data_IF_738356229618
#
_entry.id   IF_738356229618
#
_cell.length_a   1.000
_cell.length_b   1.000
_cell.length_c   1.000
_cell.angle_alpha   90.00
_cell.angle_beta   90.00
_cell.angle_gamma   90.00
#
_symmetry.space_group_name_H-M   'P 1'
#
loop_
_entity.id
_entity.type
_entity.pdbx_description
1 polymer ?
#
# COMPACT_ATOMS: atom_id res chain seq x y z
N UNK A 1 92.20 9.12 -0.33
CA UNK A 1 90.99 10.21 -0.44
C UNK A 1 89.85 9.56 -1.42
N UNK A 2 88.68 9.72 -1.09
CA UNK A 2 87.70 8.90 -2.18
C UNK A 2 87.69 7.87 -3.10
N UNK A 3 86.94 6.79 -2.31
CA UNK A 3 85.40 6.66 -2.07
C UNK A 3 84.87 5.79 -3.43
N UNK A 4 84.61 4.79 -3.33
CA UNK A 4 84.06 3.94 -4.27
C UNK A 4 82.63 3.96 -4.43
N UNK A 5 82.34 3.74 -5.74
CA UNK A 5 80.39 3.48 -6.08
C UNK A 5 80.46 2.20 -6.54
N UNK A 6 79.72 1.38 -5.76
CA UNK A 6 79.14 0.13 -6.78
C UNK A 6 77.39 0.14 -6.61
N UNK A 7 77.27 0.35 -8.16
CA UNK A 7 75.59 0.04 -8.62
C UNK A 7 75.12 -1.04 -8.02
N UNK A 8 74.41 -1.54 -6.71
CA UNK A 8 73.33 -2.77 -6.62
C UNK A 8 72.28 -2.13 -7.99
N UNK A 9 71.82 -3.42 -8.21
CA UNK A 9 70.49 -3.72 -8.91
C UNK A 9 68.98 -3.85 -7.74
N UNK A 10 68.34 -3.29 -7.78
CA UNK A 10 66.99 -3.18 -7.16
C UNK A 10 66.26 -4.15 -8.07
N UNK A 11 66.21 -5.53 -7.73
CA UNK A 11 64.82 -6.11 -8.46
C UNK A 11 63.54 -5.48 -7.58
N UNK A 12 62.88 -5.44 -8.24
CA UNK A 12 61.01 -5.10 -7.65
C UNK A 12 60.11 -6.11 -8.22
N UNK A 13 59.94 -6.79 -6.97
CA UNK A 13 58.91 -7.66 -6.89
C UNK A 13 57.81 -7.32 -7.09
N UNK A 14 57.21 -7.42 -8.44
CA UNK A 14 55.51 -6.44 -8.30
C UNK A 14 54.80 -7.77 -7.97
N UNK A 15 54.28 -7.48 -6.36
CA UNK A 15 53.40 -8.42 -6.04
C UNK A 15 51.83 -7.93 -6.48
N UNK A 16 51.11 -8.48 -7.71
CA UNK A 16 50.29 -8.59 -8.32
C UNK A 16 48.92 -8.88 -7.37
N UNK A 17 48.32 -8.02 -6.27
CA UNK A 17 47.29 -8.11 -5.07
C UNK A 17 46.11 -8.36 -6.36
N UNK A 18 45.73 -9.56 -6.43
CA UNK A 18 44.25 -9.78 -6.85
C UNK A 18 43.00 -9.02 -6.51
N UNK A 19 42.72 -7.85 -6.11
CA UNK A 19 41.45 -7.22 -5.68
C UNK A 19 40.31 -8.45 -5.78
N UNK A 20 40.43 -9.31 -5.26
CA UNK A 20 39.09 -9.85 -4.55
C UNK A 20 38.62 -9.04 -3.86
N UNK A 21 37.86 -8.34 -4.55
CA UNK A 21 36.14 -7.30 -3.74
C UNK A 21 35.35 -8.86 -3.00
N UNK A 22 35.32 -8.32 -1.85
CA UNK A 22 34.81 -8.99 -0.90
C UNK A 22 32.97 -8.72 -1.35
N UNK A 23 32.88 -10.10 -2.22
CA UNK A 23 31.42 -9.95 -2.17
C UNK A 23 30.40 -9.92 -1.09
N UNK A 24 29.84 -8.76 -0.47
CA UNK A 24 29.64 -9.08 0.66
C UNK A 24 28.16 -9.81 0.58
N UNK A 25 27.77 -10.65 1.24
CA UNK A 25 26.67 -11.91 0.77
C UNK A 25 25.49 -10.74 1.72
N UNK A 26 24.94 -10.60 0.63
CA UNK A 26 23.53 -10.28 0.94
C UNK A 26 22.74 -10.78 1.94
N UNK A 27 22.44 -10.58 3.24
CA UNK A 27 21.55 -11.01 4.26
C UNK A 27 19.91 -11.53 4.00
N UNK A 28 19.47 -12.21 4.00
CA UNK A 28 17.71 -13.07 3.41
C UNK A 28 17.14 -12.45 5.31
N UNK A 29 16.67 -11.29 4.93
CA UNK A 29 15.54 -10.53 5.68
C UNK A 29 14.41 -10.12 5.09
N UNK A 30 13.66 -11.38 5.24
CA UNK A 30 12.01 -10.98 4.70
C UNK A 30 11.18 -11.20 6.18
N UNK A 31 10.17 -9.97 6.16
CA UNK A 31 9.24 -9.21 6.85
C UNK A 31 7.98 -9.39 6.12
N UNK A 32 6.62 -10.00 6.81
CA UNK A 32 6.96 -11.16 7.93
C UNK A 32 7.80 -12.23 7.70
N UNK A 33 8.39 -12.75 8.49
CA UNK A 33 9.55 -13.67 8.62
C UNK A 33 8.59 -15.17 8.46
N UNK A 34 8.77 -15.98 7.03
CA UNK A 34 8.38 -17.16 6.32
C UNK A 34 8.05 -18.08 7.38
N UNK A 35 7.11 -19.39 6.84
CA UNK A 35 7.24 -20.22 7.86
C UNK A 35 8.56 -21.28 8.03
N UNK A 36 8.75 -21.47 6.77
CA UNK A 36 10.31 -22.29 5.94
C UNK A 36 10.69 -21.30 5.54
N UNK A 37 12.37 -21.10 5.54
CA UNK A 37 13.29 -20.46 4.24
C UNK A 37 14.59 -21.83 4.86
N UNK A 38 15.08 -22.38 3.22
CA UNK A 38 15.77 -23.11 3.12
C UNK A 38 17.02 -22.22 1.86
N UNK A 39 17.75 -21.57 2.52
CA UNK A 39 19.00 -20.83 1.57
C UNK A 39 19.90 -21.86 1.13
N UNK A 40 20.25 -21.93 -0.10
CA UNK A 40 21.60 -22.95 -0.86
C UNK A 40 22.34 -21.60 -1.62
N UNK A 41 23.53 -22.87 -1.96
CA UNK A 41 24.14 -21.61 -2.63
C UNK A 41 24.15 -21.32 -4.19
N UNK A 42 24.27 -20.36 -4.86
CA UNK A 42 23.87 -19.66 -6.10
C UNK A 42 23.02 -18.41 -6.11
N UNK A 43 22.35 -17.93 -7.22
CA UNK A 43 21.42 -17.16 -7.57
C UNK A 43 21.23 -16.76 -8.49
N UNK A 44 19.80 -16.77 -8.81
CA UNK A 44 18.97 -16.75 -9.84
C UNK A 44 19.25 -15.28 -10.47
N UNK A 45 19.94 -14.73 -11.18
CA UNK A 45 20.07 -13.49 -12.43
C UNK A 45 19.14 -12.68 -12.86
N UNK A 46 18.95 -12.13 -12.41
CA UNK A 46 17.75 -11.02 -13.57
C UNK A 46 18.29 -10.46 -14.82
N UNK A 47 17.81 -10.79 -15.77
CA UNK A 47 18.03 -10.35 -17.21
C UNK A 47 17.12 -9.58 -18.08
N UNK A 48 17.85 -8.51 -18.80
CA UNK A 48 16.67 -7.89 -19.44
C UNK A 48 15.83 -9.00 -20.58
N UNK A 49 14.79 -9.11 -20.65
CA UNK A 49 13.67 -9.63 -21.85
C UNK A 49 13.30 -10.98 -20.90
N UNK A 50 13.12 -10.98 -20.05
CA UNK A 50 12.75 -12.02 -18.86
C UNK A 50 11.40 -12.33 -19.10
N UNK A 51 11.03 -13.61 -19.19
CA UNK A 51 9.64 -13.96 -19.49
C UNK A 51 9.09 -14.14 -18.29
N UNK A 52 7.55 -13.53 -17.69
CA UNK A 52 6.84 -14.09 -16.84
C UNK A 52 6.25 -14.78 -17.13
N UNK A 53 5.65 -16.10 -16.85
CA UNK A 53 4.74 -17.32 -16.94
C UNK A 53 3.23 -17.21 -15.93
N UNK A 54 2.13 -17.49 -16.49
CA UNK A 54 0.96 -17.32 -15.22
C UNK A 54 0.21 -18.74 -16.23
N UNK A 55 -0.46 -19.83 -14.86
CA UNK A 55 -1.20 -20.43 -15.27
C UNK A 55 -2.63 -20.19 -15.66
N UNK A 56 -2.83 -18.90 -15.15
CA UNK A 56 -4.43 -18.52 -15.79
C UNK A 56 -4.32 -17.32 -16.23
N UNK A 57 -5.11 -16.44 -16.87
CA UNK A 57 -5.48 -15.36 -17.29
C UNK A 57 -5.60 -14.33 -16.11
N UNK A 58 -6.24 -14.81 -15.06
CA UNK A 58 -6.89 -13.79 -14.10
C UNK A 58 -5.85 -13.50 -12.91
N UNK A 59 -4.45 -14.32 -13.39
CA UNK A 59 -2.94 -13.87 -12.90
C UNK A 59 -3.01 -12.65 -13.81
N UNK A 60 -2.94 -12.07 -14.46
CA UNK A 60 -2.16 -10.93 -15.41
C UNK A 60 -1.90 -9.57 -14.63
N UNK A 61 -2.71 -9.27 -13.86
CA UNK A 61 -3.09 -8.28 -13.07
C UNK A 61 -1.57 -8.16 -11.68
N UNK A 62 -1.24 -9.26 -11.67
CA UNK A 62 -0.44 -10.27 -10.31
C UNK A 62 1.09 -10.21 -11.15
N UNK A 63 1.08 -10.90 -12.36
CA UNK A 63 2.44 -10.69 -13.63
C UNK A 63 2.90 -9.26 -13.70
N UNK A 64 1.33 -7.95 -13.86
CA UNK A 64 1.71 -6.76 -14.14
C UNK A 64 2.47 -6.08 -13.02
N UNK A 65 1.83 -6.14 -11.51
CA UNK A 65 2.49 -5.83 -10.15
C UNK A 65 3.76 -5.97 -10.43
N UNK A 66 4.21 -7.47 -10.51
CA UNK A 66 5.88 -7.73 -10.43
C UNK A 66 6.48 -7.07 -12.15
N UNK A 67 5.57 -6.74 -12.79
CA UNK A 67 6.48 -6.16 -13.26
C UNK A 67 6.74 -4.51 -13.62
N UNK A 68 5.62 -4.13 -12.65
CA UNK A 68 5.78 -2.60 -12.15
C UNK A 68 7.21 -2.56 -11.31
N UNK A 69 7.11 -3.40 -10.32
CA UNK A 69 8.44 -3.54 -9.35
C UNK A 69 9.59 -3.38 -9.90
N UNK A 70 9.64 -4.67 -10.79
CA UNK A 70 10.56 -5.04 -11.35
C UNK A 70 11.36 -3.71 -12.79
N UNK A 71 10.47 -2.80 -13.20
CA UNK A 71 11.14 -1.74 -13.76
C UNK A 71 12.37 -0.67 -13.74
N UNK A 72 12.68 -0.88 -12.17
CA UNK A 72 13.63 0.22 -11.46
C UNK A 72 14.55 -1.21 -11.04
N UNK A 73 14.66 -2.30 -11.99
CA UNK A 73 15.40 -3.36 -11.82
C UNK A 73 16.56 -3.36 -12.85
N UNK A 74 15.05 -4.01 -14.21
CA UNK A 74 15.44 -4.14 -15.61
C UNK A 74 15.11 -3.07 -16.47
N UNK A 75 15.71 -3.19 -17.80
CA UNK A 75 15.49 -2.39 -18.75
C UNK A 75 14.34 -2.40 -20.01
N UNK A 76 14.17 -3.42 -20.15
CA UNK A 76 13.36 -4.01 -21.10
C UNK A 76 12.03 -4.46 -20.37
N UNK A 77 10.59 -4.37 -21.05
CA UNK A 77 9.32 -4.83 -20.61
C UNK A 77 9.67 -6.33 -20.18
N UNK A 78 9.16 -7.06 -18.94
CA UNK A 78 8.53 -8.68 -18.94
C UNK A 78 7.48 -9.03 -19.91
N UNK A 79 7.35 -9.99 -21.26
CA UNK A 79 6.61 -10.48 -21.67
C UNK A 79 5.94 -11.49 -20.63
N UNK A 80 4.28 -11.61 -20.82
CA UNK A 80 3.71 -12.58 -20.02
C UNK A 80 2.73 -12.96 -20.91
N UNK A 81 3.02 -14.34 -20.42
CA UNK A 81 2.41 -15.88 -21.46
C UNK A 81 1.39 -16.21 -20.32
N UNK A 82 1.08 -17.35 -20.82
CA UNK A 82 0.40 -18.44 -20.16
C UNK A 82 1.18 -19.54 -20.47
N UNK A 83 1.96 -19.33 -21.95
CA UNK A 83 3.02 -21.00 -22.57
C UNK A 83 4.04 -20.90 -21.36
N UNK A 84 4.08 -21.93 -20.38
CA UNK A 84 5.19 -22.10 -19.55
C UNK A 84 6.74 -22.97 -20.17
N UNK A 85 6.52 -22.94 -21.73
CA UNK A 85 7.53 -23.62 -22.13
C UNK A 85 8.50 -22.43 -22.05
N UNK A 86 9.80 -22.59 -20.89
CA UNK A 86 11.22 -21.05 -21.36
C UNK A 86 10.89 -20.09 -20.63
N UNK A 87 10.05 -20.15 -19.34
CA UNK A 87 9.85 -18.75 -19.00
C UNK A 87 10.34 -18.69 -17.64
N UNK A 88 11.28 -17.67 -17.38
CA UNK A 88 12.48 -17.59 -16.37
C UNK A 88 11.52 -17.22 -15.16
N UNK A 89 10.58 -16.71 -14.79
CA UNK A 89 8.96 -16.88 -13.37
C UNK A 89 8.00 -17.71 -13.92
N UNK A 90 7.68 -18.42 -13.46
CA UNK A 90 6.24 -18.91 -13.35
C UNK A 90 5.40 -19.15 -12.21
N UNK A 91 3.99 -18.14 -12.19
CA UNK A 91 3.05 -18.41 -11.32
C UNK A 91 1.74 -19.09 -11.36
N UNK A 92 1.82 -20.28 -10.38
CA UNK A 92 0.69 -21.56 -10.75
C UNK A 92 -0.48 -21.04 -9.54
N UNK A 93 -1.59 -21.27 -9.58
CA UNK A 93 -2.85 -21.40 -8.85
C UNK A 93 -2.69 -23.50 -8.53
N UNK A 94 -2.73 -23.89 -7.45
CA UNK A 94 -2.50 -24.84 -6.70
C UNK A 94 -3.22 -25.38 -5.61
N UNK A 95 -4.63 -25.68 -5.82
CA UNK A 95 -5.45 -26.10 -4.49
C UNK A 95 -5.00 -27.01 -3.18
N UNK A 96 -3.27 -27.96 -3.51
CA UNK A 96 -3.11 -28.47 -2.78
C UNK A 96 -1.77 -27.61 -2.03
N UNK A 97 -1.52 -25.95 -1.70
CA UNK A 97 -0.79 -25.76 -1.28
C UNK A 97 -1.00 -25.47 0.34
N UNK A 98 -1.89 -25.36 0.99
CA UNK A 98 -2.33 -25.07 1.78
C UNK A 98 -3.45 -24.34 1.98
N UNK A 99 -3.57 -23.42 2.94
CA UNK A 99 -4.78 -22.62 3.64
C UNK A 99 -4.71 -21.09 2.24
N UNK A 100 -5.88 -20.70 2.63
CA UNK A 100 -5.82 -19.26 1.81
C UNK A 100 -4.56 -18.37 1.64
N UNK A 101 -4.59 -17.66 0.67
CA UNK A 101 -3.21 -17.16 0.79
C UNK A 101 -1.67 -17.92 1.21
N UNK A 102 -1.72 -19.15 1.06
CA UNK A 102 -0.28 -19.88 1.44
C UNK A 102 0.06 -19.69 -0.14
N UNK A 103 1.75 -20.53 -0.04
CA UNK A 103 2.46 -20.17 -1.12
C UNK A 103 3.45 -20.87 -1.14
N UNK A 104 4.29 -21.83 -2.19
CA UNK A 104 5.39 -22.14 -2.01
C UNK A 104 6.25 -21.64 -3.35
N UNK A 105 7.63 -21.17 -2.83
CA UNK A 105 8.50 -20.57 -3.47
C UNK A 105 9.69 -21.18 -4.01
N UNK A 106 10.07 -21.74 -5.25
CA UNK A 106 11.64 -22.10 -5.50
C UNK A 106 12.24 -21.25 -6.34
N UNK A 107 13.40 -21.07 -5.55
CA UNK A 107 14.35 -20.29 -6.50
C UNK A 107 15.49 -20.57 -7.09
N UNK A 108 15.86 -21.57 -8.11
CA UNK A 108 16.93 -21.71 -8.85
C UNK A 108 17.90 -20.82 -9.55
N UNK A 109 19.08 -20.83 -10.21
CA UNK A 109 19.96 -20.47 -10.85
C UNK A 109 19.16 -20.48 -12.52
N UNK A 110 18.32 -20.97 -12.91
CA UNK A 110 17.78 -21.00 -14.15
C UNK A 110 16.46 -20.27 -13.87
N UNK A 111 15.80 -20.93 -13.27
CA UNK A 111 14.28 -20.42 -12.98
C UNK A 111 13.35 -20.22 -11.42
N UNK A 112 12.84 -18.93 -11.47
CA UNK A 112 11.72 -18.63 -10.24
C UNK A 112 10.11 -19.84 -10.71
N UNK A 113 10.40 -20.35 -9.58
CA UNK A 113 8.75 -20.96 -9.32
C UNK A 113 7.90 -20.31 -8.26
N UNK A 114 6.31 -20.46 -8.52
CA UNK A 114 5.67 -19.96 -7.45
C UNK A 114 4.57 -20.82 -7.58
N UNK A 115 4.12 -21.08 -6.55
CA UNK A 115 2.43 -22.12 -6.44
C UNK A 115 2.04 -21.73 -4.95
N UNK A 116 0.72 -21.27 -5.45
CA UNK A 116 -0.24 -20.62 -4.36
C UNK A 116 -1.54 -21.57 -4.65
N UNK A 117 -2.18 -21.09 -3.51
CA UNK A 117 -3.68 -22.01 -3.34
C UNK A 117 -4.68 -21.16 -3.84
N UNK A 118 -4.47 -19.38 -3.96
CA UNK A 118 -5.23 -18.15 -4.08
C UNK A 118 -4.08 -17.26 -4.97
N UNK A 119 -5.16 -16.04 -5.12
CA UNK A 119 -4.64 -14.77 -5.71
C UNK A 119 -3.76 -14.32 -4.80
N UNK A 120 -4.03 -13.97 -3.49
CA UNK A 120 -3.81 -13.47 -2.47
C UNK A 120 -2.27 -14.20 -2.10
N UNK A 121 -2.55 -15.48 -2.21
CA UNK A 121 -0.58 -16.38 -2.44
C UNK A 121 0.36 -15.74 -3.41
N UNK A 122 -0.42 -15.65 -4.08
CA UNK A 122 0.16 -14.93 -5.04
C UNK A 122 1.37 -13.85 -5.19
N UNK A 123 0.23 -12.79 -5.16
CA UNK A 123 1.13 -11.48 -4.43
C UNK A 123 2.20 -12.04 -3.03
N UNK A 124 1.57 -12.35 -1.67
CA UNK A 124 2.34 -13.00 -1.25
C UNK A 124 3.88 -13.70 -1.47
N UNK A 125 4.04 -14.38 -2.37
CA UNK A 125 5.05 -14.94 -3.17
C UNK A 125 5.88 -13.39 -3.82
N UNK A 126 5.31 -12.83 -4.28
CA UNK A 126 5.53 -11.35 -5.25
C UNK A 126 6.45 -10.35 -4.22
N UNK A 127 5.44 -10.12 -3.00
CA UNK A 127 6.37 -9.60 -1.97
C UNK A 127 7.44 -10.16 -1.45
N UNK A 128 7.64 -11.54 -1.29
CA UNK A 128 8.71 -12.45 -0.94
C UNK A 128 9.54 -11.64 -1.93
N UNK A 129 9.56 -12.28 -3.43
CA UNK A 129 11.04 -11.69 -3.83
C UNK A 129 11.20 -10.64 -4.46
N UNK A 130 10.21 -9.55 -4.32
CA UNK A 130 10.75 -8.25 -3.64
C UNK A 130 11.85 -8.05 -2.75
N UNK A 131 11.40 -8.75 -1.81
CA UNK A 131 12.00 -8.43 -0.27
C UNK A 131 13.36 -9.46 -0.72
N UNK A 132 13.68 -10.35 -1.68
CA UNK A 132 15.03 -10.70 -1.87
C UNK A 132 15.91 -10.68 -2.51
N UNK A 133 14.91 -9.07 -3.09
CA UNK A 133 16.10 -8.54 -3.92
C UNK A 133 16.92 -6.96 -2.90
N UNK A 134 18.05 -6.38 -3.11
CA UNK A 134 18.47 -5.79 -2.02
C UNK A 134 17.55 -3.92 -2.40
N UNK A 135 17.50 -3.40 -1.00
CA UNK A 135 16.63 -2.58 -0.51
C UNK A 135 17.17 -1.15 -2.17
N UNK A 136 17.98 -1.62 -2.54
CA UNK A 136 18.62 0.24 -3.63
C UNK A 136 17.43 -0.30 -4.66
N UNK A 137 16.78 -1.58 -4.57
CA UNK A 137 15.58 -1.15 -6.25
C UNK A 137 14.64 -0.19 -5.76
N UNK A 138 14.58 0.04 -4.58
CA UNK A 138 13.11 0.75 -3.94
C UNK A 138 13.23 2.57 -4.74
N UNK A 139 15.04 2.48 -5.15
CA UNK A 139 15.69 4.00 -5.12
C UNK A 139 15.44 3.90 -6.46
N UNK A 140 15.58 5.02 -7.27
CA UNK A 140 15.76 5.49 -8.96
C UNK A 140 16.98 5.87 -8.76
N UNK A 141 18.10 5.16 -9.32
CA UNK A 141 19.31 5.13 -9.89
C UNK A 141 20.10 3.94 -10.94
N UNK A 142 21.01 4.30 -11.55
CA UNK A 142 21.89 3.15 -12.33
C UNK A 142 21.45 1.84 -12.15
N UNK A 143 21.14 1.03 -12.84
CA UNK A 143 20.72 0.09 -12.93
C UNK A 143 21.45 -0.98 -12.55
N UNK A 144 21.68 -2.01 -12.01
CA UNK A 144 23.00 -2.39 -11.68
C UNK A 144 22.62 -4.37 -11.44
N UNK A 145 23.48 -5.53 -11.71
CA UNK A 145 23.14 -6.68 -12.12
C UNK A 145 22.39 -6.98 -10.79
N UNK A 146 21.39 -7.49 -10.60
CA UNK A 146 20.50 -7.65 -9.46
C UNK A 146 20.22 -9.20 -9.56
N UNK A 147 20.37 -9.85 -8.41
CA UNK A 147 20.07 -11.29 -8.66
C UNK A 147 18.93 -11.85 -7.40
N UNK A 148 18.58 -13.01 -7.22
CA UNK A 148 17.85 -13.42 -6.03
C UNK A 148 18.63 -14.82 -5.81
N UNK A 149 18.91 -15.15 -4.06
CA UNK A 149 19.42 -16.07 -4.00
C UNK A 149 18.62 -17.10 -4.28
N UNK A 150 19.77 -18.82 -4.10
CA UNK A 150 19.01 -20.05 -4.59
C UNK A 150 18.08 -20.10 -3.23
N UNK A 151 16.82 -20.27 -3.01
CA UNK A 151 15.56 -20.51 -1.97
C UNK A 151 14.42 -21.33 -2.08
N UNK A 152 14.52 -22.54 -0.99
CA UNK A 152 13.16 -22.86 -1.44
C UNK A 152 12.21 -22.10 0.11
N UNK A 153 11.01 -21.93 0.00
CA UNK A 153 10.53 -20.90 0.76
C UNK A 153 9.26 -21.57 0.92
N UNK A 154 8.42 -22.06 2.13
CA UNK A 154 6.65 -22.54 2.21
C UNK A 154 6.23 -21.14 3.27
N UNK A 155 5.35 -20.78 3.11
CA UNK A 155 4.65 -19.75 3.79
C UNK A 155 3.36 -19.84 3.75
N UNK A 156 2.89 -19.43 4.87
CA UNK A 156 1.32 -18.79 4.76
C UNK A 156 0.94 -18.19 6.21
N UNK A 157 -0.13 -17.38 6.04
CA UNK A 157 -0.10 -16.39 6.81
C UNK A 157 -0.78 -16.96 8.53
N UNK A 158 -0.49 -16.76 9.69
CA UNK A 158 -1.00 -17.13 10.89
C UNK A 158 -2.33 -16.67 10.63
N UNK A 159 -2.90 -15.75 10.51
CA UNK A 159 -3.94 -14.93 10.58
C UNK A 159 -4.52 -15.05 9.24
N UNK A 160 -6.26 -14.78 8.79
CA UNK A 160 -6.42 -14.30 7.33
C UNK A 160 -6.87 -13.25 7.48
N UNK A 161 -6.95 -12.53 8.41
CA UNK A 161 -7.53 -11.03 8.66
C UNK A 161 -5.99 -10.57 9.10
N UNK A 162 -5.76 -9.56 8.15
CA UNK A 162 -4.72 -8.48 8.41
C UNK A 162 -4.71 -7.04 8.32
N UNK A 163 -5.17 -6.53 8.85
CA UNK A 163 -5.83 -5.02 8.82
C UNK A 163 -4.95 -3.88 9.36
N UNK A 164 -5.30 -3.26 8.52
CA UNK A 164 -4.60 -1.14 9.14
C UNK A 164 -5.80 -0.53 8.84
N UNK A 165 -6.00 0.16 9.84
CA UNK A 165 -7.61 1.24 9.33
C UNK A 165 -6.52 2.56 9.31
N UNK A 166 -7.16 3.51 8.16
CA UNK A 166 -6.61 5.06 8.50
C UNK A 166 -7.89 5.85 8.29
N UNK A 167 -8.03 6.90 8.98
CA UNK A 167 -8.79 7.21 9.50
C UNK A 167 -8.54 8.76 8.26
N UNK A 168 -9.32 8.73 7.27
CA UNK A 168 -9.57 10.04 6.43
C UNK A 168 -10.11 10.83 6.96
N UNK A 169 -11.27 11.08 7.73
CA UNK A 169 -12.24 11.93 8.47
C UNK A 169 -11.42 12.99 9.00
N UNK A 170 -10.52 12.86 10.28
CA UNK A 170 -10.18 14.05 10.89
C UNK A 170 -9.72 14.81 9.98
N UNK A 171 -8.56 14.07 9.54
CA UNK A 171 -7.65 15.01 8.35
C UNK A 171 -7.52 13.93 6.87
N UNK A 172 -7.50 14.71 6.28
CA UNK A 172 -8.37 14.14 4.50
C UNK A 172 -6.71 13.37 3.81
N UNK A 173 -6.53 11.95 3.44
CA UNK A 173 -5.89 11.89 2.89
C UNK A 173 -5.82 11.76 0.97
N UNK A 174 -5.51 12.45 0.35
CA UNK A 174 -5.75 12.21 -1.15
C UNK A 174 -5.84 11.04 -1.96
N UNK A 175 -6.20 10.83 -3.06
CA UNK A 175 -5.89 9.68 -3.27
C UNK A 175 -4.16 8.67 -3.55
N UNK A 176 -3.04 9.67 -4.27
CA UNK A 176 -2.11 9.38 -4.03
C UNK A 176 -1.82 8.46 -2.79
N UNK A 177 -1.74 9.38 -1.50
CA UNK A 177 -1.43 9.27 -0.39
C UNK A 177 -2.13 7.69 0.06
N UNK A 178 -3.45 7.84 -0.08
CA UNK A 178 -4.03 6.36 0.28
C UNK A 178 -3.03 4.89 -0.93
N UNK A 179 -3.40 5.26 -1.63
CA UNK A 179 -2.32 4.49 -2.98
C UNK A 179 -1.26 3.92 -2.17
N UNK A 180 -0.04 5.36 -1.49
CA UNK A 180 0.86 4.74 -0.65
C UNK A 180 0.81 3.89 0.42
N UNK A 181 -0.28 4.57 1.32
CA UNK A 181 -0.17 3.25 2.52
C UNK A 181 -0.82 1.50 1.48
N UNK A 182 -1.30 1.88 0.62
CA UNK A 182 -1.84 0.35 0.16
C UNK A 182 -0.53 -0.37 -0.68
N UNK A 183 0.39 0.04 -1.07
CA UNK A 183 2.08 -0.43 -1.61
C UNK A 183 2.40 -0.68 0.02
N UNK A 184 2.80 -0.13 0.69
CA UNK A 184 3.18 -0.19 2.42
C UNK A 184 2.31 -1.66 2.77
N UNK A 185 1.43 -1.87 2.76
CA UNK A 185 0.33 -2.62 3.21
C UNK A 185 0.67 -4.19 2.70
N UNK A 186 0.77 -3.51 0.93
CA UNK A 186 1.13 -5.21 0.43
C UNK A 186 2.96 -5.52 0.90
N UNK A 187 3.42 -4.62 0.95
CA UNK A 187 5.19 -5.19 1.46
C UNK A 187 5.17 -5.54 2.41
N UNK A 188 4.05 -5.48 3.18
CA UNK A 188 4.13 -6.41 4.79
C UNK A 188 2.83 -7.39 4.46
N UNK A 189 2.93 -7.58 3.15
CA UNK A 189 1.06 -8.99 3.38
C UNK A 189 0.09 -8.85 4.81
N UNK A 190 -0.44 -7.42 4.58
CA UNK A 190 -1.35 -6.71 5.23
C UNK A 190 -2.63 -7.02 3.71
N UNK A 191 -3.81 -7.21 4.09
CA UNK A 191 -4.57 -8.04 3.29
C UNK A 191 -5.91 -7.17 3.53
N UNK A 192 -6.23 -6.78 4.49
CA UNK A 192 -7.85 -5.57 5.20
C UNK A 192 -7.47 -4.15 5.20
N UNK A 193 -7.45 -3.32 3.82
CA UNK A 193 -7.88 -1.78 4.46
C UNK A 193 -9.01 -1.34 4.97
N UNK A 194 -9.19 -1.09 6.12
CA UNK A 194 -10.12 -0.45 6.73
C UNK A 194 -10.04 1.15 6.91
N UNK A 195 -11.19 1.22 5.48
CA UNK A 195 -10.94 2.74 5.40
C UNK A 195 -12.16 4.02 5.98
N UNK A 196 -12.08 4.65 7.22
CA UNK A 196 -12.92 5.19 8.09
C UNK A 196 -13.01 6.49 7.23
N UNK A 197 -14.20 6.64 6.44
CA UNK A 197 -14.65 7.61 5.42
C UNK A 197 -15.45 8.98 6.21
N UNK A 198 -15.96 8.82 7.40
CA UNK A 198 -17.27 9.78 7.81
C UNK A 198 -17.02 9.88 9.41
N UNK A 199 -16.99 10.94 10.03
CA UNK A 199 -16.60 11.53 11.39
C UNK A 199 -17.16 12.81 11.39
N UNK A 200 -16.91 13.16 12.80
CA UNK A 200 -17.63 14.77 12.96
C UNK A 200 -17.14 16.02 12.49
N UNK A 201 -15.36 15.79 11.96
CA UNK A 201 -14.62 16.65 11.41
C UNK A 201 -14.88 16.63 9.68
N UNK A 202 -15.70 15.78 9.34
CA UNK A 202 -15.47 15.40 7.70
C UNK A 202 -16.14 14.48 7.40
N UNK A 203 -16.96 14.98 5.78
CA UNK A 203 -17.56 13.34 5.54
C UNK A 203 -16.59 13.39 3.98
N UNK A 204 -16.36 11.65 4.03
CA UNK A 204 -15.34 11.92 2.81
C UNK A 204 -15.45 11.17 1.52
N UNK A 205 -17.15 10.54 1.34
CA UNK A 205 -17.14 10.15 0.58
C UNK A 205 -18.42 10.65 -0.58
N UNK A 206 -18.15 10.71 -1.80
CA UNK A 206 -19.94 11.21 -2.25
C UNK A 206 -20.99 10.02 -2.28
N UNK A 207 -21.94 10.96 -1.96
CA UNK A 207 -23.18 10.08 -2.14
C UNK A 207 -23.96 10.90 -3.21
N UNK A 208 -24.55 10.33 -4.01
CA UNK A 208 -24.95 11.12 -5.28
C UNK A 208 -26.52 11.41 -4.47
N UNK A 209 -26.95 10.40 -3.88
CA UNK A 209 -28.48 11.00 -3.32
C UNK A 209 -28.37 12.65 -2.37
N UNK A 210 -27.16 12.49 -1.82
CA UNK A 210 -27.20 13.43 -1.06
C UNK A 210 -26.07 14.68 -0.95
N UNK A 211 -25.62 15.55 -1.88
CA UNK A 211 -24.70 16.03 -2.70
C UNK A 211 -24.09 17.34 -1.10
N UNK A 212 -24.98 17.38 -0.31
CA UNK A 212 -24.27 18.24 0.52
C UNK A 212 -23.46 17.79 1.69
N UNK A 213 -23.19 16.16 2.03
CA UNK A 213 -22.23 15.44 2.70
C UNK A 213 -20.65 15.87 2.00
N UNK A 214 -20.42 16.26 0.71
CA UNK A 214 -19.54 16.23 0.16
C UNK A 214 -19.09 18.19 0.07
N UNK A 215 -19.78 18.78 -0.95
CA UNK A 215 -19.93 20.12 -0.99
C UNK A 215 -19.88 20.90 -0.36
N UNK A 216 -20.00 20.59 1.43
CA UNK A 216 -20.23 21.27 2.28
C UNK A 216 -19.48 19.97 3.59
N UNK A 217 -20.32 19.28 3.97
CA UNK A 217 -19.58 17.69 5.22
C UNK A 217 -18.13 17.87 4.84
N UNK A 218 -17.45 17.67 4.05
CA UNK A 218 -16.27 17.21 3.55
C UNK A 218 -15.50 18.74 3.88
N UNK A 219 -15.77 19.62 4.33
CA UNK A 219 -15.01 20.93 4.76
C UNK A 219 -15.56 21.86 5.80
N UNK A 220 -14.13 22.08 6.26
CA UNK A 220 -14.25 22.62 7.97
C UNK A 220 -13.27 23.96 7.58
N UNK A 221 -13.74 24.87 8.85
CA UNK A 221 -12.36 25.82 9.08
C UNK A 221 -11.46 25.49 10.16
N UNK A 222 -10.25 25.88 9.74
CA UNK A 222 -8.64 25.38 10.68
C UNK A 222 -9.36 24.73 11.92
N UNK A 223 -9.19 24.33 12.68
CA UNK A 223 -9.85 23.81 14.10
C UNK A 223 -8.63 24.08 14.98
N UNK A 224 -8.73 23.85 16.27
CA UNK A 224 -7.47 23.85 17.17
C UNK A 224 -5.99 23.60 16.68
N UNK A 225 -6.47 21.96 16.27
CA UNK A 225 -5.21 21.51 15.87
C UNK A 225 -4.51 21.63 14.89
N UNK A 226 -4.82 22.08 13.47
CA UNK A 226 -4.56 22.83 12.30
C UNK A 226 -3.48 24.24 12.61
N UNK A 227 -4.34 24.68 13.56
CA UNK A 227 -3.74 26.19 14.07
C UNK A 227 -2.42 26.01 15.05
N UNK A 228 -2.75 24.94 15.78
CA UNK A 228 -1.12 24.30 16.56
C UNK A 228 -0.26 23.70 15.51
N UNK A 229 -0.54 22.74 14.14
CA UNK A 229 0.45 22.79 13.25
C UNK A 229 1.29 23.71 12.74
N UNK A 230 0.37 24.58 12.05
CA UNK A 230 0.60 26.25 11.74
C UNK A 230 1.90 26.69 12.35
N UNK A 231 1.21 26.79 13.53
CA UNK A 231 2.36 27.82 15.00
C UNK A 231 3.58 26.95 14.88
N UNK A 232 3.32 26.06 15.00
CA UNK A 232 4.31 24.31 14.99
C UNK A 232 5.76 24.79 13.79
N UNK A 233 5.17 24.69 12.72
CA UNK A 233 6.01 24.98 11.77
C UNK A 233 6.68 26.39 11.57
N UNK A 234 6.18 27.49 11.93
CA UNK A 234 6.60 28.60 12.18
C UNK A 234 7.81 29.03 13.50
N UNK A 235 7.27 28.36 14.60
CA UNK A 235 8.26 28.23 15.64
C UNK A 235 9.29 27.72 15.75
N UNK A 236 9.60 26.12 15.01
CA UNK A 236 9.82 24.95 15.06
C UNK A 236 11.21 25.08 13.65
N UNK A 237 10.75 26.19 12.80
CA UNK A 237 10.92 26.14 11.15
C UNK A 237 11.44 24.78 10.56
N UNK A 238 9.69 24.20 10.75
CA UNK A 238 9.78 23.28 10.43
C UNK A 238 8.86 22.54 9.18
N UNK A 239 8.80 22.34 8.21
CA UNK A 239 7.87 22.54 7.02
C UNK A 239 7.03 20.79 7.16
N UNK A 240 7.14 20.04 7.50
CA UNK A 240 6.76 19.43 7.94
C UNK A 240 5.17 19.56 8.84
N UNK A 241 4.79 20.01 9.40
CA UNK A 241 3.91 21.19 10.15
C UNK A 241 2.90 21.40 9.07
N UNK A 242 3.17 22.21 8.02
CA UNK A 242 2.47 22.98 7.14
C UNK A 242 1.42 22.39 6.75
N UNK A 243 0.02 22.80 7.09
CA UNK A 243 -0.96 22.09 5.95
C UNK A 243 -0.64 21.89 4.62
N UNK A 244 -1.35 20.81 3.87
CA UNK A 244 -0.72 20.72 2.48
C UNK A 244 -1.91 21.58 1.43
N UNK A 245 -1.19 22.20 0.83
CA UNK A 245 -2.09 23.16 -0.08
C UNK A 245 -3.33 22.42 -1.18
N UNK A 246 -2.80 22.08 -1.67
CA UNK A 246 -3.87 20.69 -2.20
C UNK A 246 -5.03 20.38 -1.54
N UNK A 247 -5.22 20.45 0.10
CA UNK A 247 -6.43 20.24 1.01
C UNK A 247 -7.06 21.46 1.22
N UNK A 248 -6.62 22.37 0.75
CA UNK A 248 -7.08 24.35 1.29
C UNK A 248 -8.08 24.55 0.01
N UNK A 249 -9.36 25.00 -0.14
CA UNK A 249 -9.89 26.27 -0.55
C UNK A 249 -10.26 27.38 0.05
N UNK A 250 -10.63 27.97 -0.85
CA UNK A 250 -11.43 29.25 -0.42
C UNK A 250 -12.29 29.43 -1.29
N UNK A 251 -13.39 29.72 -0.10
CA UNK A 251 -14.95 30.37 -0.47
C UNK A 251 -15.59 30.80 0.53
N UNK A 252 -16.06 32.11 -0.23
CA UNK A 252 -16.33 33.80 -0.51
C UNK A 252 -15.59 34.42 1.04
N UNK A 253 -14.18 34.23 0.62
CA UNK A 253 -13.23 34.24 1.20
C UNK A 253 -12.78 33.73 3.04
N UNK A 254 -14.02 32.62 3.08
CA UNK A 254 -13.27 31.43 4.01
C UNK A 254 -12.05 30.49 3.86
N UNK A 255 -11.08 30.31 4.25
CA UNK A 255 -9.93 29.00 4.21
C UNK A 255 -10.70 28.10 4.77
N UNK A 256 -11.32 27.20 4.05
CA UNK A 256 -10.91 25.68 4.11
C UNK A 256 -10.42 24.34 4.19
N UNK A 257 -10.13 23.57 5.22
CA UNK A 257 -9.70 22.42 4.92
C UNK A 257 -10.98 21.62 4.65
N UNK A 258 -10.12 20.25 4.00
CA UNK A 258 -10.97 18.98 3.49
C UNK A 258 -10.55 18.17 2.06
N UNK A 259 -11.71 18.16 1.84
CA UNK A 259 -11.56 17.04 0.92
C UNK A 259 -12.27 15.60 0.58
N UNK A 260 -13.03 14.90 -0.55
CA UNK A 260 -13.21 13.93 -0.55
C UNK A 260 -13.43 13.33 -2.02
N UNK A 261 -13.56 11.45 -1.77
CA UNK A 261 -13.30 10.59 -2.68
C UNK A 261 -14.26 11.14 -3.44
N UNK A 262 -14.82 10.48 -4.91
CA UNK A 262 -15.80 10.87 -5.94
C UNK A 262 -15.61 9.30 -6.11
N UNK A 263 -16.91 8.83 -6.73
CA UNK A 263 -17.53 7.70 -6.75
C UNK A 263 -16.01 7.00 -8.13
N UNK A 264 -15.40 7.64 -9.01
CA UNK A 264 -14.51 6.84 -9.68
C UNK A 264 -12.87 7.17 -8.77
N UNK A 265 -12.90 8.16 -7.75
CA UNK A 265 -11.75 8.29 -7.06
C UNK A 265 -11.59 6.25 -6.19
N UNK A 266 -12.78 6.31 -6.04
CA UNK A 266 -13.23 4.70 -5.04
C UNK A 266 -12.59 3.53 -5.56
N UNK A 267 -13.37 3.44 -7.07
CA UNK A 267 -13.31 2.51 -8.10
C UNK A 267 -11.66 2.30 -8.61
N UNK A 268 -10.82 3.51 -8.68
CA UNK A 268 -9.81 3.48 -8.88
C UNK A 268 -8.67 2.97 -7.89
N UNK A 269 -9.04 3.10 -6.09
CA UNK A 269 -8.34 2.97 -5.27
C UNK A 269 -9.06 1.46 -5.02
N UNK A 270 -10.20 0.98 -5.23
CA UNK A 270 -10.28 -0.54 -4.96
C UNK A 270 -9.82 -1.51 -6.19
N UNK A 271 -9.94 -0.80 -7.00
CA UNK A 271 -9.17 -1.82 -8.52
C UNK A 271 -7.55 -1.69 -8.08
N UNK A 272 -6.80 -0.77 -7.33
CA UNK A 272 -5.45 -0.57 -7.14
C UNK A 272 -5.15 -1.71 -5.34
N UNK A 273 -6.18 -1.76 -4.92
CA UNK A 273 -6.33 -2.44 -3.67
C UNK A 273 -6.18 -3.55 -4.10
N UNK A 274 -7.25 -4.22 -5.36
CA UNK A 274 -7.09 -5.53 -5.41
C UNK A 274 -6.22 -6.24 -6.47
N UNK A 275 -5.45 -5.92 -7.16
CA UNK A 275 -4.02 -5.73 -7.49
C UNK A 275 -2.86 -6.21 -6.07
N UNK A 276 -3.28 -5.56 -5.40
CA UNK A 276 -2.32 -6.04 -4.59
C UNK A 276 -2.93 -6.87 -3.30
N UNK A 277 -3.97 -7.61 -3.69
CA UNK A 277 -4.68 -8.71 -2.98
C UNK A 277 -5.05 -8.03 -1.72
N UNK A 278 -5.48 -6.95 -1.52
CA UNK A 278 -6.67 -6.21 -0.34
C UNK A 278 -7.59 -5.67 -0.38
N UNK A 279 -8.71 -6.27 0.11
CA UNK A 279 -10.43 -5.68 0.64
C UNK A 279 -10.27 -4.57 1.07
N UNK A 280 -10.78 -4.20 0.58
CA UNK A 280 -11.01 -2.34 0.71
C UNK A 280 -12.65 -2.61 1.90
N UNK A 281 -12.53 -1.85 3.16
CA UNK A 281 -13.53 -2.72 4.22
C UNK A 281 -14.01 -0.83 4.24
N UNK A 282 -14.72 -0.31 3.67
CA UNK A 282 -15.38 1.27 4.05
C UNK A 282 -16.08 1.27 5.43
N UNK A 283 -16.22 2.26 6.15
CA UNK A 283 -16.56 2.69 7.41
C UNK A 283 -17.35 3.81 6.98
N UNK A 284 -18.48 4.39 7.14
CA UNK A 284 -19.58 5.17 7.73
C UNK A 284 -19.82 4.75 9.40
N UNK A 285 -19.80 5.76 10.14
CA UNK A 285 -19.81 5.13 11.29
C UNK A 285 -21.07 6.26 11.99
N UNK A 286 -21.90 5.29 12.68
CA UNK A 286 -23.10 5.32 13.28
C UNK A 286 -23.07 4.62 14.22
N UNK A 287 -24.10 5.16 15.68
CA UNK A 287 -25.17 6.28 14.96
C UNK A 287 -24.72 7.72 15.67
N UNK A 288 -23.02 7.18 16.23
CA UNK A 288 -22.41 8.54 16.82
C UNK A 288 -21.60 8.92 15.46
N UNK A 289 -20.75 10.02 15.86
CA UNK A 289 -19.42 10.60 15.08
C UNK A 289 -19.93 11.35 13.65
N UNK A 290 -21.35 11.81 13.92
CA UNK A 290 -21.74 12.55 12.61
C UNK A 290 -22.04 13.78 12.35
N UNK A 291 -21.23 14.44 13.05
CA UNK A 291 -21.31 15.80 12.81
C UNK A 291 -21.62 16.38 11.61
N UNK A 292 -20.41 16.10 10.82
CA UNK A 292 -20.74 16.23 9.55
C UNK A 292 -21.69 16.45 8.25
N UNK A 293 -22.59 15.55 8.94
CA UNK A 293 -23.75 14.99 7.62
C UNK A 293 -24.70 15.70 8.51
N UNK A 294 -25.03 15.71 9.98
CA UNK A 294 -26.07 16.33 10.59
C UNK A 294 -26.09 17.58 10.56
N UNK A 295 -24.95 18.43 10.23
CA UNK A 295 -24.90 19.55 9.81
C UNK A 295 -25.36 20.48 8.85
N UNK A 296 -25.15 19.16 7.79
CA UNK A 296 -25.88 19.48 6.27
C UNK A 296 -27.47 19.44 6.42
N UNK A 297 -27.97 18.52 7.18
CA UNK A 297 -28.97 17.45 7.18
C UNK A 297 -29.76 17.22 8.66
N UNK A 298 -30.00 18.60 9.10
CA UNK A 298 -30.37 18.51 10.26
C UNK A 298 -31.81 17.97 11.39
N UNK A 299 -32.82 17.45 10.34
CA UNK A 299 -33.65 16.85 10.29
C UNK A 299 -33.30 15.09 10.60
N UNK A 300 -31.78 14.89 10.75
CA UNK A 300 -31.51 13.45 11.11
C UNK A 300 -31.71 13.42 13.05
N UNK A 301 -31.77 14.67 13.60
CA UNK A 301 -31.27 14.66 15.08
C UNK A 301 -33.08 14.67 15.36
N UNK A 302 -32.86 14.18 16.80
CA UNK A 302 -33.94 13.45 17.26
C UNK A 302 -34.62 15.16 17.61
N UNK A 303 -34.11 16.33 18.52
CA UNK A 303 -34.61 17.37 19.09
C UNK A 303 -34.11 18.80 18.43
N UNK A 304 -33.37 18.72 17.38
CA UNK A 304 -32.54 19.26 16.52
C UNK A 304 -31.50 20.09 17.39
N UNK A 305 -30.93 19.44 18.93
CA UNK A 305 -29.49 20.32 18.67
C UNK A 305 -28.68 19.45 18.08
N UNK A 306 -27.85 20.29 17.97
CA UNK A 306 -26.43 19.89 16.66
C UNK A 306 -24.83 20.34 17.48
N UNK A 307 -24.34 20.21 18.19
CA UNK A 307 -23.11 19.99 18.26
C UNK A 307 -22.33 19.23 19.30
N UNK A 308 -20.88 19.98 19.52
CA UNK A 308 -20.18 18.92 20.41
C UNK A 308 -21.27 19.25 21.68
N UNK A 309 -21.47 18.10 23.14
CA UNK A 309 -21.82 17.66 24.23
C UNK A 309 -19.85 17.87 24.79
N UNK A 310 -20.08 17.38 26.22
CA UNK A 310 -19.16 17.53 27.00
C UNK A 310 -18.10 16.76 26.59
N UNK A 311 -18.68 15.25 26.11
CA UNK A 311 -18.32 13.93 26.07
C UNK A 311 -18.04 13.47 24.38
N UNK A 312 -19.12 13.72 24.20
CA UNK A 312 -19.17 13.14 22.74
C UNK A 312 -20.03 14.21 21.70
N UNK A 313 -20.64 14.17 20.63
CA UNK A 313 -21.15 14.77 19.26
C UNK A 313 -22.46 14.66 19.35
N UNK A 314 -22.91 15.44 18.83
CA UNK A 314 -24.80 14.98 18.38
C UNK A 314 -24.86 14.09 17.82
N UNK A 315 -25.65 12.74 18.10
CA UNK A 315 -25.91 11.59 17.28
C UNK A 315 -26.81 11.78 16.51
N UNK A 316 -27.17 11.05 15.04
CA UNK A 316 -28.44 10.68 14.41
C UNK A 316 -29.05 9.96 15.57
N UNK A 317 -30.78 10.22 14.93
CA UNK A 317 -32.12 9.90 15.57
C UNK A 317 -32.53 8.28 15.05
N UNK A 318 -31.96 6.98 15.62
CA UNK A 318 -32.65 5.51 15.31
C UNK A 318 -34.04 5.72 15.60
N UNK A 319 -34.55 6.34 16.27
CA UNK A 319 -35.75 6.76 16.13
C UNK A 319 -36.97 6.99 14.85
N UNK A 320 -36.20 7.82 14.28
CA UNK A 320 -36.78 8.51 12.93
C UNK A 320 -36.35 7.43 11.89
N UNK A 321 -37.94 7.52 11.00
CA UNK A 321 -37.76 6.44 9.84
C UNK A 321 -37.23 7.09 8.72
N UNK A 322 -37.50 8.48 8.88
CA UNK A 322 -36.58 9.61 7.90
C UNK A 322 -34.61 9.14 8.04
N UNK A 323 -34.56 8.92 9.14
CA UNK A 323 -33.12 9.24 9.37
C UNK A 323 -32.60 7.36 9.32
N UNK A 324 -33.55 6.02 9.42
CA UNK A 324 -33.38 5.08 8.78
C UNK A 324 -33.13 5.04 7.26
N UNK A 325 -34.05 5.53 6.62
CA UNK A 325 -34.09 5.87 5.19
C UNK A 325 -32.84 6.40 4.48
N UNK A 326 -32.11 7.46 5.32
CA UNK A 326 -31.19 7.84 4.91
C UNK A 326 -30.00 7.08 4.90
N UNK A 327 -30.02 6.44 6.22
CA UNK A 327 -28.47 5.40 6.17
C UNK A 327 -28.91 3.97 5.28
N UNK A 328 -30.29 3.72 5.26
CA UNK A 328 -30.14 2.82 3.56
C UNK A 328 -29.90 3.17 2.14
N UNK A 329 -30.38 4.56 2.00
CA UNK A 329 -29.93 5.04 1.28
C UNK A 329 -28.29 5.66 0.49
N UNK A 330 -27.52 5.59 2.03
CA UNK A 330 -26.11 5.75 2.12
C UNK A 330 -25.32 4.54 1.55
N UNK A 331 -25.65 3.21 2.19
CA UNK A 331 -25.19 2.27 2.10
C UNK A 331 -25.46 1.59 1.05
N UNK A 332 -26.77 1.47 0.36
CA UNK A 332 -26.94 1.39 -0.94
C UNK A 332 -25.91 1.45 -2.12
N UNK A 333 -25.37 2.62 -2.21
CA UNK A 333 -24.23 3.75 -2.74
C UNK A 333 -23.24 3.23 -2.48
N UNK A 334 -22.85 2.93 -0.85
CA UNK A 334 -21.87 2.39 -0.50
C UNK A 334 -21.32 0.63 -0.76
N UNK A 335 -22.32 0.08 -1.11
CA UNK A 335 -22.13 -1.59 -1.57
C UNK A 335 -22.40 -1.35 -2.80
N UNK A 336 -22.66 -0.24 -3.69
CA UNK A 336 -22.61 -0.70 -5.20
C UNK A 336 -21.16 0.04 -5.71
N UNK A 337 -19.92 0.39 -4.54
CA UNK A 337 -18.73 1.01 -4.82
C UNK A 337 -17.86 -0.26 -4.26
N UNK A 338 -18.21 -0.69 -2.99
CA UNK A 338 -17.11 -1.85 -2.38
C UNK A 338 -17.62 -3.32 -2.52
N UNK A 339 -17.34 -3.95 -3.59
CA UNK A 339 -17.81 -5.36 -3.83
C UNK A 339 -17.37 -6.29 -3.03
N UNK A 340 -17.09 -6.08 -1.83
CA UNK A 340 -16.22 -6.92 -0.41
C UNK A 340 -17.82 -7.64 0.52
N UNK A 341 -17.18 -8.77 1.27
CA UNK A 341 -18.21 -9.16 2.28
C UNK A 341 -18.66 -8.68 3.46
N UNK A 342 -17.51 -7.57 3.93
CA UNK A 342 -17.58 -6.64 4.92
C UNK A 342 -17.87 -5.07 4.74
N UNK A 343 -18.28 -4.50 5.56
CA UNK A 343 -18.61 -2.85 5.57
C UNK A 343 -18.95 -2.79 7.18
N UNK A 344 -18.12 -1.32 7.52
CA UNK A 344 -18.23 -0.99 9.08
C UNK A 344 -19.10 -0.21 9.58
N UNK A 345 -20.11 -0.18 10.23
CA UNK A 345 -21.20 0.42 10.85
C UNK A 345 -20.28 2.16 11.60
N UNK A 346 -19.23 1.23 12.29
CA UNK A 346 -18.85 2.08 13.85
C UNK A 346 -19.75 1.47 14.91
N UNK A 347 -20.25 2.18 15.66
CA UNK A 347 -20.92 2.45 16.85
C UNK A 347 -20.80 3.14 18.03
#
# INVERSE_FOLDING_TARGET
MFKKLSSSFLIVSACIFSSCTPTVKQEIAILPTPVSLTEQSGSFVLKDGMKIGVSDQSLFPAAGYLQEILRNVISSSVEVTTDKSQVDMYFQLKDTVGKPSSYKLESTPEYIRVEATDYSGIISAITTIRQLLPATIEVQGEKQNYSIPVVQIEDAPRFEWRGFMLDASRHFWNKKEVKHVLDLMSLYKLNKFHWHLSDDQGWRIEIEKYPLLTEKGAWRKFNTQDRTCMARAKEEDNTDFLIPEDKIRIVEGDTLYGGYYTHDDIKEIVAYATQRGIDVIPEIDMPGHFLAAIGQYPELVCDGLIGWGKTFSSPICPGKDTTLEFCQNVFKEVFELFPYEYVHMGG
#
